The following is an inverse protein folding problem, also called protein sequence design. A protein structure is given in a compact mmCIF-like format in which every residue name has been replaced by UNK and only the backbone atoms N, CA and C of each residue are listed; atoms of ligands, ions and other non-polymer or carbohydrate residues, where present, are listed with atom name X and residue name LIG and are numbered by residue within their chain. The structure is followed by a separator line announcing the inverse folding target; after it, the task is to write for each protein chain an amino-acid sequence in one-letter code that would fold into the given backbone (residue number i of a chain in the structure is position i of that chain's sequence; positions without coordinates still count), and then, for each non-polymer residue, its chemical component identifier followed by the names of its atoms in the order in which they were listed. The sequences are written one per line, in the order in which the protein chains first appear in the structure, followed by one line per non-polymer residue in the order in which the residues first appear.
data_IF_792037330387
#
_entry.id   IF_792037330387
#
_cell.length_a   1.000
_cell.length_b   1.000
_cell.length_c   1.000
_cell.angle_alpha   90.00
_cell.angle_beta   90.00
_cell.angle_gamma   90.00
#
_symmetry.space_group_name_H-M   'P 1'
#
loop_
_entity.id
_entity.type
_entity.pdbx_description
1 polymer ?
#
# COMPACT_ATOMS: atom_id res chain seq x y z
N UNK A 1 -10.74 -3.98 -5.94
CA UNK A 1 -10.34 -2.65 -5.14
C UNK A 1 -10.12 -1.57 -5.89
N UNK A 2 -11.19 -0.32 -5.38
CA UNK A 2 -11.08 0.96 -6.75
C UNK A 2 -9.88 1.60 -6.37
N UNK A 3 -8.42 1.56 -7.37
CA UNK A 3 -7.81 2.68 -6.87
C UNK A 3 -7.87 3.95 -7.55
N UNK A 4 -7.60 5.03 -7.35
CA UNK A 4 -7.99 6.44 -7.65
C UNK A 4 -6.91 7.28 -7.32
N UNK A 5 -5.98 7.65 -8.90
CA UNK A 5 -4.94 7.95 -8.98
C UNK A 5 -4.88 9.33 -8.89
N UNK A 6 -4.09 10.05 -7.89
CA UNK A 6 -3.94 11.23 -7.50
C UNK A 6 -2.64 11.86 -8.40
N UNK A 7 -2.86 13.16 -8.58
CA UNK A 7 -2.13 14.35 -9.34
C UNK A 7 -0.82 14.49 -8.92
N UNK A 8 -0.40 13.93 -8.05
CA UNK A 8 0.84 13.96 -7.07
C UNK A 8 1.39 12.69 -7.53
N UNK A 9 1.15 11.27 -8.14
CA UNK A 9 1.66 10.58 -8.20
C UNK A 9 1.31 8.86 -7.60
N UNK A 10 0.58 9.30 -6.29
CA UNK A 10 -0.05 8.60 -5.26
C UNK A 10 -1.53 8.26 -5.69
N UNK A 11 -1.88 6.88 -5.16
CA UNK A 11 -3.12 6.42 -5.29
C UNK A 11 -4.31 6.75 -4.01
N UNK A 12 -5.72 6.89 -4.20
CA UNK A 12 -6.34 7.12 -3.09
C UNK A 12 -6.88 5.55 -2.97
N UNK A 13 -7.10 4.79 -2.32
CA UNK A 13 -8.35 3.99 -1.73
C UNK A 13 -9.09 4.27 -0.92
N UNK A 14 -10.55 3.70 -1.35
CA UNK A 14 -11.80 4.15 -0.07
C UNK A 14 -12.07 2.69 0.36
N UNK A 15 -11.31 2.58 1.81
CA UNK A 15 -11.84 1.41 2.70
C UNK A 15 -13.48 0.71 3.13
N UNK A 16 -13.46 -0.15 2.75
CA UNK A 16 -14.90 -0.39 2.68
C UNK A 16 -14.73 -1.33 4.12
N UNK A 17 -15.90 -1.77 4.62
CA UNK A 17 -16.15 -2.99 5.73
C UNK A 17 -15.13 -4.16 6.04
N UNK A 18 -14.14 -4.04 7.11
CA UNK A 18 -13.34 -4.96 7.09
C UNK A 18 -11.93 -5.51 6.60
N UNK A 19 -11.91 -3.88 5.80
CA UNK A 19 -10.53 -3.85 5.19
C UNK A 19 -9.47 -3.33 5.92
N UNK A 20 -8.10 -3.97 5.76
CA UNK A 20 -7.05 -3.78 6.64
C UNK A 20 -5.72 -3.28 5.73
N UNK A 21 -5.44 -2.24 6.36
CA UNK A 21 -4.30 -1.19 5.61
C UNK A 21 -3.45 -2.32 4.98
N UNK A 22 -2.91 -3.60 5.66
CA UNK A 22 -1.90 -4.41 5.42
C UNK A 22 -2.25 -5.28 3.93
N UNK A 23 -3.59 -5.78 4.08
CA UNK A 23 -4.65 -5.84 2.44
C UNK A 23 -3.91 -4.99 1.94
N UNK A 24 -4.43 -3.76 1.80
CA UNK A 24 -4.61 -2.97 1.08
C UNK A 24 -2.97 -2.69 0.15
N UNK A 25 -2.24 -2.48 1.03
CA UNK A 25 -1.02 -2.37 0.69
C UNK A 25 -0.30 -3.67 0.05
N UNK A 26 -0.43 -4.80 0.08
CA UNK A 26 -0.08 -5.91 -0.03
C UNK A 26 -0.62 -6.09 -1.55
N UNK A 27 -2.03 -6.46 -1.68
CA UNK A 27 -2.74 -5.90 -3.21
C UNK A 27 -2.57 -5.09 -4.04
N UNK A 28 -2.14 -3.70 -3.28
CA UNK A 28 -1.17 -3.02 -4.26
C UNK A 28 0.19 -3.02 -4.73
N UNK A 29 0.87 -2.90 -3.96
CA UNK A 29 2.58 -3.34 -4.01
C UNK A 29 3.00 -4.89 -4.66
N UNK A 30 1.73 -5.94 -4.17
CA UNK A 30 2.34 -7.03 -4.36
C UNK A 30 3.09 -7.87 -3.38
N UNK A 31 3.23 -7.34 -2.06
CA UNK A 31 4.41 -7.36 -1.14
C UNK A 31 4.49 -6.68 0.46
N UNK A 32 4.50 -7.51 1.02
CA UNK A 32 5.17 -6.33 2.51
C UNK A 32 6.12 -5.51 3.12
N UNK A 33 7.43 -6.42 2.32
CA UNK A 33 8.48 -5.07 2.56
C UNK A 33 9.03 -3.85 2.31
N UNK A 34 8.67 -3.06 3.45
CA UNK A 34 8.59 -1.85 3.27
C UNK A 34 7.42 -1.06 2.85
N UNK A 35 6.64 -1.42 2.00
CA UNK A 35 5.24 -1.01 1.98
C UNK A 35 4.40 -0.82 2.98
N UNK A 36 4.19 -1.05 4.25
CA UNK A 36 3.38 -0.98 5.17
C UNK A 36 4.06 0.49 6.08
N UNK A 37 4.77 0.12 5.98
CA UNK A 37 6.15 1.85 6.39
C UNK A 37 6.06 2.44 5.82
N UNK A 38 5.97 2.99 4.03
CA UNK A 38 5.18 3.45 3.63
C UNK A 38 4.02 4.35 3.71
N UNK A 39 3.13 3.31 3.26
CA UNK A 39 2.24 3.67 3.81
C UNK A 39 1.42 4.63 5.12
N UNK A 40 2.38 3.68 6.08
CA UNK A 40 1.86 4.36 7.86
C UNK A 40 2.54 5.53 7.61
N UNK A 41 3.44 6.23 6.85
CA UNK A 41 4.12 7.32 6.24
C UNK A 41 3.81 8.59 6.00
N UNK A 42 3.04 7.97 4.73
CA UNK A 42 2.13 8.67 3.78
C UNK A 42 1.08 8.87 4.76
N UNK A 43 0.17 8.43 5.24
CA UNK A 43 -0.96 8.42 6.42
C UNK A 43 -1.15 8.63 7.79
N UNK A 44 -0.49 9.96 7.94
CA UNK A 44 -0.09 9.89 9.54
C UNK A 44 -2.14 9.95 10.18
N UNK A 45 -1.94 8.98 11.13
CA UNK A 45 -2.98 8.84 12.23
C UNK A 45 -3.64 7.75 11.50
N UNK A 46 -3.38 7.04 10.45
CA UNK A 46 -4.03 5.26 10.09
C UNK A 46 -3.67 4.30 11.36
N UNK A 47 -2.35 4.48 11.48
CA UNK A 47 -1.49 3.50 12.56
C UNK A 47 -2.73 3.74 13.77
N UNK A 48 -3.07 5.35 14.32
CA UNK A 48 -3.51 5.21 15.54
C UNK A 48 -4.42 4.32 15.46
N UNK A 49 -5.42 4.82 14.36
CA UNK A 49 -7.24 4.08 14.52
C UNK A 49 -7.20 2.33 14.50
N UNK A 50 -6.24 1.41 14.44
CA UNK A 50 -6.17 0.18 14.47
C UNK A 50 -5.95 -0.23 13.65
N UNK A 51 -5.76 -2.01 13.33
CA UNK A 51 -5.88 -2.80 12.41
C UNK A 51 -7.05 -2.77 11.78
N UNK A 52 -7.87 -2.82 11.45
CA UNK A 52 -9.22 -2.61 10.71
C UNK A 52 -9.46 -1.08 10.27
N UNK A 53 -9.91 -0.81 8.98
CA UNK A 53 -10.36 0.68 8.48
C UNK A 53 -12.10 0.72 8.55
N UNK A 54 -12.44 1.67 9.09
CA UNK A 54 -14.16 2.12 9.31
C UNK A 54 -13.93 2.14 7.83
N UNK A 55 -15.32 1.76 6.98
CA UNK A 55 -16.11 2.23 5.81
C UNK A 55 -15.97 2.95 5.78
N UNK A 56 -15.09 3.96 4.20
CA UNK A 56 -15.12 4.95 4.01
C UNK A 56 -14.12 6.04 4.61
N UNK A 57 -13.10 5.11 4.95
CA UNK A 57 -11.84 5.68 5.00
C UNK A 57 -10.79 5.87 4.06
N UNK A 58 -10.41 6.86 4.01
CA UNK A 58 -9.48 7.21 2.57
C UNK A 58 -7.57 6.75 3.19
N UNK A 59 -7.69 5.60 2.74
CA UNK A 59 -5.86 5.28 2.49
C UNK A 59 -5.38 5.70 1.23
N UNK A 60 -4.06 6.56 1.32
CA UNK A 60 -3.09 7.21 0.78
C UNK A 60 -2.35 6.11 0.58
N UNK A 61 -2.08 5.33 -0.70
CA UNK A 61 -0.99 4.60 -1.19
C UNK A 61 0.17 5.47 -2.05
N UNK A 62 1.23 5.53 -1.52
CA UNK A 62 2.66 6.41 -2.40
C UNK A 62 3.21 5.76 -3.40
N UNK A 63 3.51 6.26 -4.55
CA UNK A 63 4.12 5.02 -5.43
C UNK A 63 5.61 4.76 -4.67
N UNK A 64 5.90 3.25 -5.00
CA UNK A 64 6.95 2.64 -4.41
C UNK A 64 8.05 3.15 -5.30
N UNK A 65 9.15 3.62 -4.30
CA UNK A 65 10.79 3.91 -4.79
C UNK A 65 10.70 2.73 -5.75
N UNK A 66 11.64 2.94 -7.29
CA UNK A 66 11.82 2.23 -8.32
C UNK A 66 12.87 0.56 -7.29
N UNK A 67 12.16 -0.04 -7.49
CA UNK A 67 13.08 -1.44 -6.23
C UNK A 67 14.18 -1.67 -7.71
N UNK A 68 15.39 -1.88 -7.13
CA UNK A 68 16.40 -2.08 -7.80
C UNK A 68 16.26 -3.63 -8.23
N UNK A 69 15.56 -4.55 -9.30
CA UNK A 69 15.44 -5.41 -9.96
C UNK A 69 16.37 -6.20 -9.35
N UNK A 70 16.83 -6.83 -8.66
CA UNK A 70 18.23 -8.22 -8.25
C UNK A 70 17.52 -8.53 -9.76
N UNK A 71 18.61 -8.83 -10.57
CA UNK A 71 17.81 -10.13 -11.91
C UNK A 71 17.97 -11.16 -11.02
N UNK A 72 17.20 -11.70 -11.17
CA UNK A 72 16.73 -12.83 -11.08
C UNK A 72 18.10 -13.66 -11.58
N UNK A 73 19.50 -14.28 -11.18
CA UNK A 73 20.43 -14.62 -11.88
C UNK A 73 19.20 -16.24 -12.06
N UNK A 74 18.93 -16.88 -13.16
CA UNK A 74 18.13 -18.06 -13.29
C UNK A 74 19.68 -18.51 -13.68
N UNK A 75 19.89 -19.78 -12.32
CA UNK A 75 21.21 -20.78 -11.90
C UNK A 75 20.15 -21.78 -12.74
N UNK A 76 19.94 -22.13 -14.12
CA UNK A 76 19.52 -23.39 -14.48
C UNK A 76 20.78 -24.06 -15.12
N UNK A 77 22.00 -24.84 -14.64
CA UNK A 77 22.60 -26.17 -16.02
C UNK A 77 21.78 -27.04 -15.99
#
# INVERSE_FOLDING_TARGET
MDFIPLENGNYAYRAIDGDAVDLIAFQFYGHHDGTLELVLNANRGLAAKGPVLSVGDFVILPPEPPRKVTRMIRLWD
#
